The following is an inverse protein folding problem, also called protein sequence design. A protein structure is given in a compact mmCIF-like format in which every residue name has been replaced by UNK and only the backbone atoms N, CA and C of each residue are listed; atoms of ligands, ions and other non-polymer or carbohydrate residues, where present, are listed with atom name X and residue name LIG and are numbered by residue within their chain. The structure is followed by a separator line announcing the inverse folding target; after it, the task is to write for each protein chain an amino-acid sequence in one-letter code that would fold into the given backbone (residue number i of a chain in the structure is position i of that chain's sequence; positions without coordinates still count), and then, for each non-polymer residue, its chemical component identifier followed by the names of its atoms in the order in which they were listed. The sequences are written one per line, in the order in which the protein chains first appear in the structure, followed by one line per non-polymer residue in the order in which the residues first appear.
data_IF_472828797622
#
_entry.id   IF_472828797622
#
_cell.length_a   1.000
_cell.length_b   1.000
_cell.length_c   1.000
_cell.angle_alpha   90.00
_cell.angle_beta   90.00
_cell.angle_gamma   90.00
#
_symmetry.space_group_name_H-M   'P 1'
#
loop_
_entity.id
_entity.type
_entity.pdbx_description
1 polymer ?
#
# COMPACT_ATOMS: atom_id res chain seq x y z
N UNK A 1 15.53 15.80 4.09
CA UNK A 1 14.81 14.06 4.36
C UNK A 1 14.52 14.31 3.21
N UNK A 2 14.60 12.70 2.63
CA UNK A 2 13.51 12.53 1.54
C UNK A 2 12.06 12.94 1.68
N UNK A 3 11.41 13.61 0.28
CA UNK A 3 9.97 13.82 0.21
C UNK A 3 9.02 12.61 0.32
N UNK A 4 7.85 12.85 0.61
CA UNK A 4 6.78 12.09 0.38
C UNK A 4 5.64 12.44 -0.57
N UNK A 5 4.79 11.88 -1.01
CA UNK A 5 3.40 12.37 -1.47
C UNK A 5 2.59 11.47 -1.27
N UNK A 6 1.37 11.25 -0.62
CA UNK A 6 0.60 9.84 -0.03
C UNK A 6 -0.50 10.76 -1.18
N UNK A 7 -0.70 9.18 -1.86
CA UNK A 7 -1.98 8.87 -2.70
C UNK A 7 -2.78 7.56 -2.41
N UNK A 8 -4.23 8.14 -1.85
CA UNK A 8 -4.63 6.74 -1.45
C UNK A 8 -5.83 6.25 -2.73
N UNK A 9 -5.21 4.97 -3.15
CA UNK A 9 -5.11 4.70 -4.20
C UNK A 9 -6.87 3.88 -4.05
N UNK A 10 -8.01 4.11 -5.21
CA UNK A 10 -9.05 3.87 -4.80
C UNK A 10 -10.32 4.84 -4.59
N UNK A 11 -9.78 6.02 -3.75
CA UNK A 11 -10.29 6.80 -2.92
C UNK A 11 -10.56 8.00 -4.36
N UNK A 12 -11.92 8.29 -3.85
CA UNK A 12 -12.56 9.52 -4.83
C UNK A 12 -12.29 11.14 -3.99
N UNK A 13 -10.86 11.23 -3.72
CA UNK A 13 -10.58 12.33 -2.96
C UNK A 13 -10.67 13.46 -4.05
N UNK A 14 -10.64 14.80 -3.65
CA UNK A 14 -10.62 15.78 -4.60
C UNK A 14 -8.64 16.17 -4.39
N UNK A 15 -8.98 16.46 -5.42
CA UNK A 15 -7.21 17.05 -6.14
C UNK A 15 -6.43 17.04 -5.19
N UNK A 16 -6.30 18.22 -4.27
CA UNK A 16 -5.11 18.67 -2.97
C UNK A 16 -5.20 17.39 -1.92
N UNK A 17 -5.85 16.42 -1.77
CA UNK A 17 -5.83 15.76 -0.96
C UNK A 17 -5.68 13.94 -1.57
N UNK A 18 -5.05 13.78 -2.97
CA UNK A 18 -5.00 13.14 -4.33
C UNK A 18 -3.48 12.50 -4.07
N UNK A 19 -2.55 13.34 -3.85
CA UNK A 19 -1.60 12.98 -3.96
C UNK A 19 -0.90 12.99 -5.31
N UNK A 20 -0.96 14.18 -5.88
CA UNK A 20 -0.95 14.73 -6.66
C UNK A 20 1.28 14.55 -6.53
N UNK A 21 1.57 14.32 -7.83
CA UNK A 21 3.05 13.96 -7.75
C UNK A 21 3.95 15.36 -7.30
N UNK A 22 3.68 16.06 -7.99
CA UNK A 22 4.14 17.85 -7.20
C UNK A 22 3.86 18.31 -6.15
N UNK A 23 2.62 17.47 -5.37
CA UNK A 23 2.24 17.86 -3.85
C UNK A 23 2.69 17.44 -2.64
N UNK A 24 4.39 17.50 -3.03
CA UNK A 24 4.80 16.46 -1.99
C UNK A 24 5.08 17.29 -0.31
N UNK A 25 5.16 16.59 0.78
CA UNK A 25 5.66 16.82 1.98
C UNK A 25 7.12 16.69 2.62
N UNK A 26 7.96 17.73 2.23
CA UNK A 26 9.59 17.32 2.92
C UNK A 26 9.63 16.81 4.74
N UNK A 27 11.16 17.16 5.07
CA UNK A 27 11.20 16.35 5.88
C UNK A 27 10.81 17.80 7.40
N UNK A 28 10.38 17.16 8.76
CA UNK A 28 9.29 18.29 9.55
C UNK A 28 8.21 19.15 8.63
N UNK A 29 7.96 18.65 7.66
CA UNK A 29 6.43 19.06 7.52
C UNK A 29 5.21 18.16 7.78
N UNK A 30 4.36 18.17 8.05
CA UNK A 30 2.79 17.79 7.65
C UNK A 30 1.85 18.09 6.79
N UNK A 31 1.36 17.65 6.13
CA UNK A 31 -0.13 17.53 5.39
C UNK A 31 -1.09 16.74 6.10
N UNK A 32 -2.51 17.14 5.86
CA UNK A 32 -3.67 16.61 6.51
C UNK A 32 -4.24 16.18 4.80
N UNK A 33 -4.98 15.17 5.26
CA UNK A 33 -5.61 14.62 3.76
C UNK A 33 -6.80 14.36 4.65
N UNK A 34 -7.84 14.66 3.66
CA UNK A 34 -9.28 14.30 3.75
C UNK A 34 -9.82 13.38 2.83
N UNK A 35 -10.29 12.19 3.65
CA UNK A 35 -10.55 11.22 2.46
C UNK A 35 -12.59 11.22 2.53
N UNK A 36 -12.77 10.83 1.77
CA UNK A 36 -14.67 10.72 1.98
C UNK A 36 -15.39 9.48 1.98
N UNK A 37 -14.44 8.46 2.41
CA UNK A 37 -15.03 7.01 2.74
C UNK A 37 -16.02 6.67 2.85
N UNK A 38 -16.96 6.88 1.16
CA UNK A 38 -18.25 6.84 0.90
C UNK A 38 -18.78 5.60 0.18
N UNK A 39 -17.93 4.49 -0.17
CA UNK A 39 -17.79 3.19 -0.65
C UNK A 39 -17.51 2.32 0.08
N UNK A 40 -18.00 1.35 0.34
CA UNK A 40 -17.02 -0.08 0.56
C UNK A 40 -15.81 -0.71 -0.38
N UNK A 41 -15.00 -0.81 -0.08
CA UNK A 41 -13.92 -0.57 -0.79
C UNK A 41 -12.39 -1.48 -0.20
N UNK A 42 -11.75 -2.68 -0.71
CA UNK A 42 -10.36 -2.45 -0.72
C UNK A 42 -9.62 -1.51 -1.27
N UNK A 43 -8.45 0.13 -0.72
CA UNK A 43 -7.84 0.24 -0.93
C UNK A 43 -6.91 0.46 -0.69
N UNK A 44 -6.04 1.10 -1.40
CA UNK A 44 -4.74 1.12 -0.74
C UNK A 44 -3.76 2.34 -0.78
N UNK A 45 -2.85 2.74 0.28
CA UNK A 45 -1.97 4.01 0.28
C UNK A 45 -0.78 3.85 -0.29
N UNK A 46 -0.12 4.71 -0.87
CA UNK A 46 0.91 4.70 -1.23
C UNK A 46 2.02 5.83 -1.12
N UNK A 47 3.16 6.22 -1.46
CA UNK A 47 3.93 7.14 -2.21
C UNK A 47 3.69 6.98 -3.46
N UNK A 48 3.81 8.72 -3.75
CA UNK A 48 3.62 9.33 -4.55
C UNK A 48 4.24 10.41 -5.42
N UNK A 49 5.39 10.72 -4.54
CA UNK A 49 6.47 11.76 -4.87
C UNK A 49 6.79 11.61 -6.52
N UNK A 50 7.27 13.02 -6.93
CA UNK A 50 7.41 12.98 -8.23
C UNK A 50 8.78 12.21 -8.36
N UNK A 51 9.17 11.41 -9.59
CA UNK A 51 10.25 10.13 -9.90
C UNK A 51 10.61 9.61 -8.90
N UNK A 52 10.58 9.96 -7.63
CA UNK A 52 10.94 8.69 -6.73
C UNK A 52 10.04 7.91 -6.16
N UNK A 53 8.83 7.65 -6.64
CA UNK A 53 7.41 6.89 -6.12
C UNK A 53 8.04 5.94 -6.01
N UNK A 54 8.54 5.00 -7.01
CA UNK A 54 9.64 3.68 -6.85
C UNK A 54 9.92 3.90 -5.82
N UNK A 55 11.25 4.01 -5.42
CA UNK A 55 11.79 3.85 -4.21
C UNK A 55 11.19 3.70 -3.10
N UNK A 56 10.41 4.87 -2.59
CA UNK A 56 9.38 5.21 -1.43
C UNK A 56 8.51 3.80 -1.20
N UNK A 57 7.88 3.42 -2.50
CA UNK A 57 7.22 2.39 -2.33
C UNK A 57 8.01 0.95 -2.36
N UNK A 58 9.11 1.43 -3.05
CA UNK A 58 10.10 -0.12 -2.62
C UNK A 58 10.26 -0.48 -1.43
N UNK A 59 10.54 1.03 -0.75
CA UNK A 59 11.12 0.79 0.78
C UNK A 59 10.09 0.66 1.66
N UNK A 60 8.82 0.44 1.59
CA UNK A 60 8.06 0.03 2.46
C UNK A 60 6.68 0.87 2.96
N UNK A 61 6.61 2.51 1.85
CA UNK A 61 5.32 3.37 1.92
C UNK A 61 4.29 2.93 1.03
N UNK A 62 4.03 1.97 1.66
CA UNK A 62 2.24 1.28 0.48
C UNK A 62 1.43 0.36 2.05
N UNK A 63 0.67 0.31 2.01
CA UNK A 63 -0.61 -0.08 2.83
C UNK A 63 -1.59 -0.13 2.49
N UNK A 64 -2.58 -1.20 2.84
CA UNK A 64 -3.77 -1.15 2.53
C UNK A 64 -4.96 -0.42 3.70
N UNK A 65 -5.79 0.33 2.79
CA UNK A 65 -6.65 1.15 3.21
C UNK A 65 -8.35 0.48 2.94
N UNK A 66 -9.37 0.32 3.79
CA UNK A 66 -10.15 -0.69 4.80
C UNK A 66 -11.29 -0.48 4.79
N UNK A 67 -12.30 0.57 3.32
CA UNK A 67 -13.84 0.82 3.54
C UNK A 67 -14.55 -0.36 3.91
N UNK A 68 -15.19 -0.76 5.09
CA UNK A 68 -15.86 -1.63 5.47
C UNK A 68 -17.12 -1.18 5.72
N UNK A 69 -18.37 -2.44 5.03
CA UNK A 69 -19.39 -2.02 5.19
C UNK A 69 -20.08 -3.40 6.34
N UNK A 70 -19.54 -3.39 7.45
CA UNK A 70 -19.48 -4.50 7.82
C UNK A 70 -20.54 -3.38 9.45
N UNK A 71 -21.70 -4.45 9.63
CA UNK A 71 -22.22 -3.27 10.85
C UNK A 71 -21.66 -3.53 12.17
N UNK A 72 -20.38 -4.06 12.48
CA UNK A 72 -19.65 -4.02 13.98
C UNK A 72 -18.55 -2.61 13.85
N UNK A 73 -18.59 -1.99 12.52
CA UNK A 73 -17.71 -1.12 12.40
C UNK A 73 -18.69 0.18 11.73
N UNK A 74 -20.17 0.17 11.83
CA UNK A 74 -21.23 1.12 12.10
C UNK A 74 -21.60 1.14 10.34
N UNK A 75 -21.29 0.47 9.68
CA UNK A 75 -21.94 0.30 8.34
C UNK A 75 -23.37 -0.28 8.28
N UNK A 76 -23.52 -0.64 7.15
CA UNK A 76 -25.11 -0.94 6.86
C UNK A 76 -25.26 -2.52 6.57
N UNK A 77 -23.98 -3.21 6.68
CA UNK A 77 -23.74 -4.72 6.32
C UNK A 77 -23.28 -5.07 5.01
N UNK A 78 -22.33 -6.07 5.77
CA UNK A 78 -22.13 -6.83 4.04
C UNK A 78 -23.25 -7.53 3.33
N UNK A 79 -22.70 -7.48 1.90
CA UNK A 79 -23.88 -8.24 1.04
C UNK A 79 -23.41 -9.57 1.35
N UNK A 80 -24.70 -10.17 1.13
CA UNK A 80 -24.31 -12.01 1.29
C UNK A 80 -24.01 -12.56 2.43
N UNK A 81 -24.53 -12.09 3.80
CA UNK A 81 -24.24 -12.37 4.86
C UNK A 81 -22.72 -12.17 5.39
N UNK A 82 -22.10 -11.69 4.84
CA UNK A 82 -20.52 -11.58 4.68
C UNK A 82 -19.89 -10.98 5.95
N UNK A 83 -20.78 -10.34 7.11
CA UNK A 83 -20.27 -9.47 8.26
C UNK A 83 -19.28 -10.73 9.19
N UNK A 84 -19.59 -11.76 9.77
CA UNK A 84 -18.77 -12.85 10.22
C UNK A 84 -17.72 -13.68 9.50
N UNK A 85 -17.63 -13.38 8.24
CA UNK A 85 -16.50 -13.86 7.46
C UNK A 85 -15.67 -13.54 7.97
N UNK A 86 -13.84 -14.38 8.20
CA UNK A 86 -12.98 -13.86 8.42
C UNK A 86 -11.83 -13.91 7.05
N UNK A 87 -11.61 -11.95 7.08
CA UNK A 87 -10.93 -11.61 6.15
C UNK A 87 -9.61 -11.48 6.12
N UNK A 88 -8.69 -12.42 4.70
CA UNK A 88 -7.13 -12.02 5.28
C UNK A 88 -6.60 -10.96 4.38
N UNK A 89 -5.81 -10.26 4.47
CA UNK A 89 -5.36 -9.05 3.74
C UNK A 89 -3.64 -9.50 3.63
N UNK A 90 -3.63 -9.45 1.77
CA UNK A 90 -2.08 -10.01 1.80
C UNK A 90 -1.74 -8.63 0.80
N UNK A 91 -0.59 -8.69 0.80
CA UNK A 91 0.07 -7.45 0.38
C UNK A 91 1.37 -8.16 -0.55
N UNK A 92 1.02 -8.37 -1.73
CA UNK A 92 2.24 -9.10 -2.64
C UNK A 92 3.40 -7.70 -2.75
N UNK A 93 4.67 -8.31 -2.89
CA UNK A 93 5.58 -7.39 -3.10
C UNK A 93 6.96 -8.29 -3.79
N UNK A 94 7.78 -7.67 -4.29
CA UNK A 94 9.36 -8.26 -4.73
C UNK A 94 10.19 -7.47 -4.52
N UNK A 95 11.28 -8.09 -3.70
CA UNK A 95 12.61 -7.43 -3.22
C UNK A 95 13.65 -8.33 -3.82
N UNK A 96 14.68 -7.10 -3.47
CA UNK A 96 16.28 -8.01 -3.66
C UNK A 96 16.94 -7.49 -2.63
N UNK A 97 18.09 -8.17 -1.86
CA UNK A 97 18.87 -7.98 -1.11
C UNK A 97 20.50 -7.91 -1.51
N UNK A 98 20.95 -7.11 -1.40
CA UNK A 98 22.39 -7.43 -1.10
C UNK A 98 23.11 -8.71 -0.30
N UNK A 99 24.58 -8.99 -0.39
CA UNK A 99 25.40 -9.60 0.33
C UNK A 99 25.14 -9.48 1.95
N UNK A 100 24.73 -8.72 2.35
CA UNK A 100 24.55 -7.36 4.20
C UNK A 100 22.92 -7.85 4.29
N UNK A 101 22.25 -8.84 3.43
CA UNK A 101 21.12 -8.87 3.65
C UNK A 101 20.31 -7.24 3.78
N UNK A 102 20.97 -6.05 3.27
CA UNK A 102 19.85 -4.89 2.30
C UNK A 102 18.96 -4.96 1.35
N UNK A 103 18.12 -4.15 1.70
CA UNK A 103 16.91 -3.94 0.50
C UNK A 103 18.30 -2.78 -0.69
N UNK A 104 18.08 -3.34 -2.08
CA UNK A 104 18.68 -2.52 -2.70
C UNK A 104 17.93 -2.49 -3.84
N UNK A 105 18.36 -1.17 -4.65
CA UNK A 105 17.58 -1.08 -5.88
C UNK A 105 18.75 -0.64 -6.56
N UNK A 106 18.83 -1.52 -8.12
CA UNK A 106 20.20 -1.36 -8.49
C UNK A 106 19.50 0.11 -9.83
N UNK A 107 20.03 1.24 -9.31
CA UNK A 107 19.60 2.67 -10.33
C UNK A 107 20.29 2.08 -11.62
N UNK A 108 21.62 1.74 -11.52
CA UNK A 108 22.51 1.46 -13.05
C UNK A 108 22.44 0.48 -13.74
N UNK A 109 21.30 -1.28 -13.01
CA UNK A 109 20.66 -2.32 -14.51
C UNK A 109 18.92 -1.97 -13.71
N UNK A 110 18.30 -0.92 -13.43
CA UNK A 110 17.11 -0.97 -14.20
C UNK A 110 17.29 -0.69 -15.58
N UNK A 111 16.82 -2.49 -16.23
CA UNK A 111 16.87 -1.78 -17.62
C UNK A 111 15.52 -0.71 -17.32
N UNK A 112 15.35 0.76 -17.99
CA UNK A 112 14.80 2.00 -18.17
C UNK A 112 13.40 1.60 -18.00
N UNK A 113 12.48 0.27 -17.89
CA UNK A 113 11.59 -0.38 -18.43
C UNK A 113 10.48 -1.10 -16.93
N UNK A 114 11.80 -1.84 -16.03
CA UNK A 114 11.16 -2.61 -14.74
C UNK A 114 12.35 -2.70 -13.71
N UNK A 115 11.49 -3.01 -12.57
CA UNK A 115 12.53 -3.61 -11.52
C UNK A 115 12.22 -4.90 -11.41
N UNK A 116 12.75 -6.16 -11.33
CA UNK A 116 12.25 -7.79 -10.60
C UNK A 116 12.94 -7.94 -9.32
N UNK A 117 12.43 -8.35 -8.11
CA UNK A 117 12.58 -9.02 -7.36
C UNK A 117 12.68 -10.31 -7.33
N UNK A 118 13.60 -10.71 -6.77
CA UNK A 118 13.79 -12.49 -6.58
C UNK A 118 13.94 -13.06 -5.56
N UNK A 119 13.43 -12.29 -4.36
CA UNK A 119 12.77 -12.48 -3.26
C UNK A 119 11.18 -11.88 -2.76
N UNK A 120 9.98 -12.76 -3.04
CA UNK A 120 8.91 -12.70 -2.98
C UNK A 120 8.47 -12.77 -1.60
N UNK A 121 7.20 -11.55 -1.41
CA UNK A 121 6.58 -11.24 -0.08
C UNK A 121 5.40 -11.05 0.00
N UNK A 122 4.82 -11.50 1.04
CA UNK A 122 3.65 -11.58 1.34
C UNK A 122 3.40 -10.76 2.87
N UNK A 123 3.29 -9.51 2.86
CA UNK A 123 2.73 -8.33 3.88
C UNK A 123 4.25 -7.78 4.82
N UNK A 124 5.75 -7.82 3.79
CA UNK A 124 6.50 -8.17 4.28
C UNK A 124 7.76 -8.95 4.94
N UNK A 125 6.59 -10.32 4.56
CA UNK A 125 7.36 -11.43 4.85
C UNK A 125 8.05 -12.19 3.76
N UNK A 126 9.32 -12.77 3.62
CA UNK A 126 9.79 -13.39 2.43
C UNK A 126 9.23 -14.75 2.53
N UNK A 127 8.49 -15.67 1.43
CA UNK A 127 8.00 -17.03 1.55
C UNK A 127 7.09 -17.08 2.92
N UNK A 128 6.40 -16.48 3.36
CA UNK A 128 5.74 -16.97 4.97
C UNK A 128 4.71 -18.22 4.66
N UNK A 129 4.31 -19.13 5.30
CA UNK A 129 3.38 -19.75 5.46
C UNK A 129 1.88 -19.17 6.71
N UNK A 130 0.94 -19.76 6.52
CA UNK A 130 -0.19 -19.62 7.45
C UNK A 130 -1.30 -20.37 7.55
N UNK A 131 -1.23 -21.21 8.15
CA UNK A 131 -2.24 -21.56 8.98
C UNK A 131 -3.49 -21.67 8.75
N UNK A 132 -4.60 -22.50 8.29
CA UNK A 132 -5.93 -22.38 7.70
C UNK A 132 -6.74 -23.51 8.76
N UNK A 133 -7.83 -22.99 9.06
CA UNK A 133 -8.93 -23.62 9.68
C UNK A 133 -9.41 -24.51 8.13
N UNK A 134 -10.02 -25.65 8.54
CA UNK A 134 -10.72 -25.82 6.85
C UNK A 134 -12.36 -25.52 7.09
N UNK A 135 -12.20 -24.47 6.71
CA UNK A 135 -13.31 -23.34 6.70
C UNK A 135 -13.30 -22.31 5.84
N UNK A 136 -14.44 -21.88 5.53
CA UNK A 136 -14.47 -20.28 4.53
C UNK A 136 -14.00 -19.30 5.53
#
# INVERSE_FOLDING_TARGET
GRPIGIHHHGSASIAPYDGWADDETCLHETKEYVYPDNRPAMEWYHDHALHITAENAYYGLAGLYIVSSKKKCGGCGEPWNLDDIEEKFLILQDKVLDSECQLVIDKDNVDKISFYGDINLVSGIPYPYMNLDPKW
#
